data_IF_730153915949
#
_entry.id   IF_730153915949
#
_cell.length_a   1.000
_cell.length_b   1.000
_cell.length_c   1.000
_cell.angle_alpha   90.00
_cell.angle_beta   90.00
_cell.angle_gamma   90.00
#
_symmetry.space_group_name_H-M   'P 1'
#
loop_
_entity.id
_entity.type
_entity.pdbx_description
1 polymer ?
#
# COMPACT_ATOMS: atom_id res chain seq x y z
N UNK A 1 -8.65 -8.16 21.61
CA UNK A 1 -8.04 -9.22 20.42
C UNK A 1 -8.82 -8.10 19.31
N UNK A 2 -7.68 -7.46 18.83
CA UNK A 2 -7.82 -7.27 17.39
C UNK A 2 -8.02 -7.88 16.44
N UNK A 3 -9.34 -8.49 15.57
CA UNK A 3 -9.17 -9.27 14.81
C UNK A 3 -10.58 -8.57 13.79
N UNK A 4 -10.71 -9.50 12.56
CA UNK A 4 -11.65 -8.93 11.74
C UNK A 4 -13.00 -9.78 12.33
N UNK A 5 -13.99 -9.14 12.22
CA UNK A 5 -15.17 -9.59 12.43
C UNK A 5 -16.27 -9.37 11.17
N UNK A 6 -17.45 -9.92 10.71
CA UNK A 6 -18.42 -9.75 9.96
C UNK A 6 -18.89 -8.59 10.53
N UNK A 7 -19.19 -7.64 10.05
CA UNK A 7 -20.45 -6.68 9.86
C UNK A 7 -21.64 -7.15 9.97
N UNK A 8 -22.88 -7.16 10.32
CA UNK A 8 -24.13 -7.28 9.71
C UNK A 8 -24.63 -5.95 9.25
N UNK A 9 -25.41 -6.14 8.00
CA UNK A 9 -25.57 -5.05 7.16
C UNK A 9 -26.45 -3.66 7.67
N UNK A 10 -26.76 -3.53 8.91
CA UNK A 10 -27.34 -2.83 9.29
C UNK A 10 -26.29 -2.31 10.65
N UNK A 11 -24.82 -2.37 10.19
CA UNK A 11 -23.90 -2.05 11.38
C UNK A 11 -23.62 -0.73 11.06
N UNK A 12 -24.09 0.13 11.90
CA UNK A 12 -23.12 1.75 12.28
C UNK A 12 -22.18 1.68 13.51
N UNK A 13 -20.96 1.99 12.46
CA UNK A 13 -19.44 1.80 13.03
C UNK A 13 -18.14 1.47 11.81
N UNK A 14 -17.32 2.38 12.35
CA UNK A 14 -16.77 2.38 11.14
C UNK A 14 -15.59 0.84 11.00
N UNK A 15 -16.27 0.70 9.93
CA UNK A 15 -15.84 -0.63 9.21
C UNK A 15 -14.90 -0.60 7.94
N UNK A 16 -14.39 -1.43 7.44
CA UNK A 16 -14.10 -1.82 6.19
C UNK A 16 -14.95 -2.95 5.24
N UNK A 17 -15.51 -2.53 3.57
CA UNK A 17 -16.28 -2.87 2.80
C UNK A 17 -15.09 -3.09 1.58
N UNK A 18 -15.22 -4.61 0.94
CA UNK A 18 -14.55 -4.39 -0.55
C UNK A 18 -15.57 -4.41 -1.36
N UNK A 19 -15.21 -3.49 -2.64
CA UNK A 19 -15.94 -2.78 -3.99
C UNK A 19 -15.46 -3.24 -5.15
N UNK A 20 -15.91 -3.15 -6.27
CA UNK A 20 -15.46 -3.13 -7.12
C UNK A 20 -14.96 -1.99 -7.81
N UNK A 21 -13.90 -1.89 -9.04
CA UNK A 21 -13.79 -0.32 -9.27
C UNK A 21 -12.48 -0.44 -10.20
N UNK A 22 -11.75 0.70 -10.69
CA UNK A 22 -10.58 0.70 -11.37
C UNK A 22 -9.38 0.39 -10.54
N UNK A 23 -8.67 -0.66 -10.86
CA UNK A 23 -7.01 -0.65 -10.12
C UNK A 23 -7.58 -1.62 -8.41
N UNK A 24 -5.98 -1.71 -7.87
CA UNK A 24 -6.42 -1.86 -6.47
C UNK A 24 -5.90 -0.60 -5.45
N UNK A 25 -6.81 -0.05 -4.42
CA UNK A 25 -6.63 0.80 -3.44
C UNK A 25 -7.34 0.59 -2.42
N UNK A 26 -6.33 1.42 -1.32
CA UNK A 26 -7.44 1.17 0.02
C UNK A 26 -7.02 2.49 0.74
N UNK A 27 -7.68 3.38 1.38
CA UNK A 27 -7.45 4.69 2.22
C UNK A 27 -6.32 3.75 3.40
N UNK A 28 -5.19 4.77 3.71
CA UNK A 28 -4.45 4.34 5.00
C UNK A 28 -5.05 4.25 6.23
N UNK A 29 -5.46 3.70 6.90
CA UNK A 29 -5.88 3.22 8.28
C UNK A 29 -7.38 3.99 8.38
N UNK A 30 -7.74 4.00 9.66
CA UNK A 30 -9.52 4.37 10.16
C UNK A 30 -9.48 5.68 9.63
N UNK A 31 -10.22 5.63 8.63
CA UNK A 31 -11.08 7.00 8.38
C UNK A 31 -11.75 7.57 9.27
N UNK A 32 -11.77 8.99 9.97
CA UNK A 32 -12.69 8.87 10.71
C UNK A 32 -13.80 10.09 11.03
N UNK A 33 -13.39 10.40 9.20
CA UNK A 33 -15.01 11.63 8.56
C UNK A 33 -16.38 10.62 9.08
N UNK A 34 -17.34 11.93 9.40
CA UNK A 34 -18.95 10.57 9.47
C UNK A 34 -19.41 10.02 8.64
N UNK A 35 -19.23 10.85 7.22
CA UNK A 35 -19.15 9.51 6.00
C UNK A 35 -18.96 8.16 6.26
N UNK A 36 -17.56 7.83 6.47
CA UNK A 36 -17.10 6.62 6.21
C UNK A 36 -17.36 6.17 7.74
N UNK A 37 -17.96 6.35 8.62
CA UNK A 37 -18.14 5.70 9.79
C UNK A 37 -19.90 5.16 9.33
N UNK A 38 -20.75 6.34 8.91
CA UNK A 38 -21.89 5.49 7.91
C UNK A 38 -21.99 4.78 7.10
N UNK A 39 -21.14 5.03 6.26
CA UNK A 39 -21.07 4.29 5.16
C UNK A 39 -19.80 3.07 4.70
N UNK A 40 -18.70 3.22 5.89
CA UNK A 40 -17.15 2.41 5.81
C UNK A 40 -16.66 3.13 4.64
N UNK A 41 -15.46 2.60 4.51
CA UNK A 41 -14.38 3.00 4.08
C UNK A 41 -14.32 1.72 2.94
N UNK A 42 -14.14 1.83 1.88
CA UNK A 42 -14.23 1.09 1.26
C UNK A 42 -12.85 0.45 0.51
N UNK A 43 -12.12 -0.87 0.29
CA UNK A 43 -11.13 -1.30 -0.01
C UNK A 43 -11.71 -1.57 -1.53
N UNK A 44 -11.07 -0.86 -2.43
CA UNK A 44 -11.01 -1.18 -4.27
C UNK A 44 -9.99 -2.10 -4.89
N UNK A 45 -10.78 -3.56 -5.07
CA UNK A 45 -10.58 -4.24 -5.80
C UNK A 45 -11.10 -4.36 -7.05
N UNK A 46 -10.18 -4.04 -8.08
CA UNK A 46 -10.70 -4.52 -9.61
C UNK A 46 -10.56 -6.17 -10.08
N UNK A 47 -11.26 -6.19 -11.19
CA UNK A 47 -10.86 -7.57 -11.78
C UNK A 47 -9.09 -8.04 -11.82
N UNK A 48 -8.37 -7.54 -11.75
CA UNK A 48 -6.99 -7.75 -11.90
C UNK A 48 -6.22 -8.10 -10.40
N UNK A 49 -7.01 -7.32 -9.39
CA UNK A 49 -6.78 -7.42 -7.94
C UNK A 49 -7.03 -8.88 -6.83
N UNK A 50 -7.51 -9.79 -7.48
CA UNK A 50 -8.10 -10.52 -6.32
C UNK A 50 -6.57 -11.99 -6.12
N UNK A 51 -5.70 -11.08 -6.62
CA UNK A 51 -4.33 -12.22 -6.20
C UNK A 51 -3.93 -11.97 -4.37
N UNK A 52 -4.01 -13.20 -4.04
CA UNK A 52 -3.61 -13.32 -2.34
C UNK A 52 -2.52 -12.01 -1.99
N UNK A 53 -1.82 -12.05 -2.28
CA UNK A 53 -0.72 -10.90 -2.01
C UNK A 53 -1.36 -8.99 -2.46
N UNK A 54 -1.81 -8.82 -3.47
CA UNK A 54 -2.79 -7.57 -3.91
C UNK A 54 -3.88 -7.43 -2.50
N UNK A 55 -4.67 -8.39 -1.86
CA UNK A 55 -5.31 -8.06 -1.38
C UNK A 55 -5.22 -7.89 0.12
N UNK A 56 -3.88 -8.79 0.98
CA UNK A 56 -3.59 -8.60 1.83
C UNK A 56 -2.61 -7.35 1.96
N UNK A 57 -2.31 -6.30 0.57
CA UNK A 57 -1.31 -5.18 0.87
C UNK A 57 -2.69 -4.26 0.70
N UNK A 58 -3.89 -4.26 0.11
CA UNK A 58 -4.77 -3.31 0.62
C UNK A 58 -5.60 -3.29 1.80
N UNK A 59 -5.61 -4.66 2.37
CA UNK A 59 -5.77 -4.54 3.27
C UNK A 59 -4.84 -3.87 4.96
N UNK A 60 -3.81 -4.49 4.28
CA UNK A 60 -2.13 -3.65 5.20
C UNK A 60 -2.49 -2.36 5.05
N UNK A 61 -2.92 -1.73 3.74
CA UNK A 61 -3.29 0.17 3.82
C UNK A 61 -4.25 0.08 5.05
N UNK A 62 -5.29 -0.13 4.61
CA UNK A 62 -6.92 -0.29 5.75
C UNK A 62 -6.38 -0.02 6.96
N UNK A 63 -5.15 -0.87 7.51
CA UNK A 63 -5.10 -1.06 9.04
C UNK A 63 -3.89 0.08 9.28
N UNK A 64 -3.55 0.71 8.18
CA UNK A 64 -2.49 1.78 8.80
C UNK A 64 -0.93 1.82 8.03
N UNK A 65 -1.19 1.02 7.46
CA UNK A 65 0.62 0.25 6.63
C UNK A 65 1.11 1.01 5.63
N UNK A 66 1.87 1.79 5.54
CA UNK A 66 2.79 2.56 3.96
C UNK A 66 3.06 1.84 3.75
N UNK A 67 4.01 2.00 2.39
CA UNK A 67 4.25 1.56 1.74
C UNK A 67 6.04 1.43 2.32
N UNK A 68 6.61 0.23 2.11
CA UNK A 68 8.14 -0.06 2.66
C UNK A 68 8.79 0.80 2.05
N UNK A 69 8.36 1.55 0.92
CA UNK A 69 10.06 2.33 0.23
C UNK A 69 9.68 3.29 0.38
N UNK A 70 8.40 3.93 1.18
CA UNK A 70 7.98 5.16 1.98
C UNK A 70 8.40 5.48 2.97
N UNK A 71 8.91 4.44 3.93
CA UNK A 71 9.06 4.16 5.28
C UNK A 71 10.30 5.26 5.10
N UNK A 72 10.34 6.03 6.64
CA UNK A 72 11.49 6.61 7.30
C UNK A 72 12.83 6.25 7.59
N UNK A 73 14.12 6.34 6.68
CA UNK A 73 15.30 5.86 6.81
C UNK A 73 15.21 4.92 5.77
N UNK A 74 14.62 4.88 4.57
CA UNK A 74 14.43 3.88 3.61
C UNK A 74 15.86 3.71 2.49
N UNK A 75 16.31 5.66 3.25
CA UNK A 75 17.46 5.46 1.93
C UNK A 75 18.69 4.55 2.59
N UNK A 76 18.56 4.29 3.31
CA UNK A 76 19.82 3.32 4.35
C UNK A 76 20.06 2.23 3.44
N UNK A 77 18.69 1.90 2.54
CA UNK A 77 18.38 0.45 2.22
C UNK A 77 18.11 0.05 0.89
N UNK A 78 17.51 1.37 0.30
CA UNK A 78 17.80 1.24 -0.98
C UNK A 78 17.78 2.57 -1.59
N UNK A 79 18.15 3.07 -2.51
CA UNK A 79 18.17 4.36 -3.62
C UNK A 79 17.29 3.97 -4.53
N UNK A 80 16.31 5.58 -4.03
CA UNK A 80 15.20 5.60 -5.82
C UNK A 80 16.31 6.71 -6.90
N UNK A 81 15.91 5.47 -8.50
CA UNK A 81 16.88 6.21 -9.14
C UNK A 81 15.76 7.12 -10.25
N UNK A 82 16.03 8.75 -9.92
CA UNK A 82 15.23 9.66 -10.39
C UNK A 82 15.45 10.12 -11.99
N UNK A 83 16.78 9.39 -12.59
CA UNK A 83 16.96 10.00 -14.13
C UNK A 83 16.21 9.24 -15.05
N UNK A 84 15.01 8.29 -15.00
CA UNK A 84 14.44 8.03 -15.55
C UNK A 84 13.45 8.75 -16.24
N UNK A 85 13.27 10.23 -16.31
CA UNK A 85 12.32 10.80 -17.06
C UNK A 85 11.29 11.46 -16.71
N UNK A 86 11.06 10.37 -15.61
CA UNK A 86 9.41 10.23 -15.22
C UNK A 86 8.65 11.23 -13.53
N UNK A 87 8.82 12.43 -14.16
CA UNK A 87 8.74 13.20 -12.81
C UNK A 87 7.67 13.35 -12.43
N UNK A 88 6.81 12.62 -12.86
CA UNK A 88 5.08 12.28 -12.52
C UNK A 88 4.99 11.37 -11.39
N UNK A 89 6.15 10.62 -11.24
CA UNK A 89 6.29 9.29 -10.12
C UNK A 89 6.82 9.71 -9.10
N UNK A 90 7.36 10.71 -8.87
CA UNK A 90 8.45 11.20 -7.50
C UNK A 90 7.67 11.26 -6.28
N UNK A 91 6.28 11.70 -6.67
CA UNK A 91 5.11 11.77 -5.45
C UNK A 91 4.77 10.40 -4.74
N UNK A 92 5.33 9.11 -5.88
CA UNK A 92 4.71 7.83 -5.01
C UNK A 92 5.88 7.40 -4.28
N UNK A 93 7.31 7.99 -4.58
CA UNK A 93 8.46 7.63 -3.72
C UNK A 93 8.87 8.69 -2.52
N UNK A 94 7.62 9.58 -1.85
CA UNK A 94 7.62 10.19 -1.07
C UNK A 94 8.17 9.61 0.56
N UNK A 95 8.74 10.03 0.89
CA UNK A 95 9.32 9.40 2.44
C UNK A 95 8.24 9.96 3.30
N UNK A 96 7.67 9.34 3.91
CA UNK A 96 6.58 9.37 5.51
C UNK A 96 7.59 9.38 7.11
N UNK A 97 6.80 9.99 7.63
CA UNK A 97 6.85 9.81 8.57
C UNK A 97 6.25 8.66 9.45
N UNK A 98 6.77 7.47 9.20
CA UNK A 98 6.16 5.71 9.99
C UNK A 98 7.03 5.92 11.31
N UNK A 99 5.82 5.13 11.53
CA UNK A 99 6.17 4.10 13.02
C UNK A 99 6.61 2.60 12.69
N UNK A 100 8.29 2.42 12.77
CA UNK A 100 8.58 1.45 12.36
C UNK A 100 9.06 0.39 12.94
N UNK A 101 8.06 0.20 14.08
CA UNK A 101 7.89 -0.95 15.46
C UNK A 101 9.07 -1.55 15.56
N UNK A 102 10.19 -0.67 15.39
CA UNK A 102 11.10 -1.38 15.42
C UNK A 102 11.45 -2.95 14.81
N UNK A 103 11.34 -2.55 13.33
CA UNK A 103 12.00 -3.52 12.60
C UNK A 103 12.65 -2.87 11.42
N UNK A 104 13.81 -4.28 10.75
CA UNK A 104 14.60 -3.86 9.92
C UNK A 104 13.80 -3.58 8.51
N UNK A 105 14.42 -3.25 7.44
CA UNK A 105 13.97 -2.31 6.06
C UNK A 105 13.88 -4.32 5.53
N UNK A 106 12.44 -4.29 5.09
CA UNK A 106 11.75 -5.87 4.77
C UNK A 106 11.89 -5.38 2.63
N UNK A 107 12.54 -6.16 1.94
CA UNK A 107 12.33 -5.72 0.87
C UNK A 107 11.41 -7.09 0.10
N UNK A 108 10.92 -7.81 1.12
CA UNK A 108 10.37 -8.56 0.32
C UNK A 108 9.15 -8.16 1.12
N UNK A 109 8.11 -7.49 1.91
CA UNK A 109 7.06 -6.74 2.54
C UNK A 109 6.29 -6.99 1.56
N UNK A 110 4.98 -7.66 1.56
CA UNK A 110 4.24 -7.14 0.85
C UNK A 110 3.61 -5.74 0.63
N UNK A 111 4.20 -5.02 1.34
CA UNK A 111 3.82 -3.21 1.14
C UNK A 111 5.09 -2.74 0.42
N UNK A 112 5.86 -3.33 -0.13
CA UNK A 112 7.08 -3.09 -0.73
C UNK A 112 6.97 -2.90 -2.02
N UNK A 113 7.00 -2.27 -2.96
CA UNK A 113 6.78 -2.16 -4.33
C UNK A 113 7.64 -3.39 -5.20
N UNK A 114 6.94 -4.03 -6.21
CA UNK A 114 7.64 -4.55 -7.02
C UNK A 114 9.02 -3.69 -7.78
N UNK A 115 10.47 -4.02 -8.28
CA UNK A 115 10.88 -3.69 -8.69
C UNK A 115 10.85 -2.97 -9.82
N UNK A 116 10.29 -2.01 -10.23
CA UNK A 116 9.76 -1.13 -11.64
C UNK A 116 10.76 -1.57 -12.67
N UNK A 117 10.61 -2.69 -13.35
CA UNK A 117 11.20 -3.11 -14.54
C UNK A 117 10.53 -2.40 -15.61
N UNK A 118 11.04 -1.03 -16.01
CA UNK A 118 11.57 -0.55 -17.03
C UNK A 118 12.25 -0.87 -18.17
N UNK A 119 11.90 -1.54 -18.92
CA UNK A 119 13.35 -1.71 -20.47
C UNK A 119 13.92 -0.51 -20.34
N UNK A 120 14.94 -0.24 -19.64
CA UNK A 120 15.97 0.77 -20.41
C UNK A 120 16.89 0.05 -21.29
N UNK A 121 16.57 1.07 -22.44
CA UNK A 121 17.29 0.17 -23.65
C UNK A 121 18.87 -0.38 -23.47
N UNK A 122 19.22 -0.13 -22.25
CA UNK A 122 20.87 -1.18 -21.89
C UNK A 122 20.44 -2.08 -20.55
N UNK A 123 20.41 -3.26 -20.55
CA UNK A 123 20.75 -4.74 -20.41
C UNK A 123 20.87 -4.71 -18.92
N UNK A 124 20.28 -3.62 -17.96
CA UNK A 124 20.33 -3.34 -16.57
C UNK A 124 19.20 -4.60 -15.95
N UNK A 125 19.10 -5.55 -15.76
CA UNK A 125 18.30 -6.43 -14.54
C UNK A 125 18.74 -5.89 -13.14
N UNK A 126 17.43 -5.82 -12.97
CA UNK A 126 17.79 -5.02 -11.29
C UNK A 126 17.51 -6.41 -10.66
N UNK A 127 17.83 -6.83 -9.78
CA UNK A 127 17.31 -8.14 -8.95
C UNK A 127 18.11 -7.53 -7.69
N UNK A 128 16.76 -7.67 -6.60
CA UNK A 128 17.18 -8.03 -5.24
C UNK A 128 18.33 -9.33 -4.60
N UNK A 129 19.49 -9.19 -4.41
CA UNK A 129 20.12 -10.41 -3.70
C UNK A 129 19.17 -10.21 -2.25
#
# INVERSE_FOLDING_TARGET
MNRFQRAPWLYFGYKIFFGNGNGCSSPIGRQTFFLYWLFGQQVTLGSTCYEFSTVVHEIGHSLGVHHEHSRTGRDAAIRALYDNGLTEELSNFQVYETRNFNTEYDYYSVMHYGPMVKELSDNTLFTSQ
#
